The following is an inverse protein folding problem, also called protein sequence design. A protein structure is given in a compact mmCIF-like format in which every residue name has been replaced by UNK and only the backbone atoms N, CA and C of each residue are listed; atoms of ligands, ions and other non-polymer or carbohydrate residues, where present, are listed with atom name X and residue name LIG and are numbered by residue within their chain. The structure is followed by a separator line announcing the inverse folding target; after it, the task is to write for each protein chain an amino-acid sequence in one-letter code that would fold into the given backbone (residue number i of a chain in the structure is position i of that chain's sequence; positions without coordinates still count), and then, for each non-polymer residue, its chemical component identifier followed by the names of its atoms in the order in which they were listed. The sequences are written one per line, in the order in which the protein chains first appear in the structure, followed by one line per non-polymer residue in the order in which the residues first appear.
data_IF_410838599824
#
_entry.id   IF_410838599824
#
_cell.length_a   1.000
_cell.length_b   1.000
_cell.length_c   1.000
_cell.angle_alpha   90.00
_cell.angle_beta   90.00
_cell.angle_gamma   90.00
#
_symmetry.space_group_name_H-M   'P 1'
#
loop_
_entity.id
_entity.type
_entity.pdbx_description
1 polymer ?
#
# COMPACT_ATOMS: atom_id res chain seq x y z
N UNK A 1 -24.70 43.09 40.59
CA UNK A 1 -23.72 42.53 40.81
C UNK A 1 -23.47 41.16 40.18
N UNK A 2 -22.58 41.32 39.10
CA UNK A 2 -22.16 39.30 38.33
C UNK A 2 -21.40 39.08 38.81
N UNK A 3 -21.63 37.30 39.06
CA UNK A 3 -20.96 36.93 40.52
C UNK A 3 -19.96 36.16 38.94
N UNK A 4 -18.49 36.52 38.85
CA UNK A 4 -17.78 35.43 37.93
C UNK A 4 -17.45 34.52 38.48
N UNK A 5 -18.30 33.31 37.83
CA UNK A 5 -17.92 31.89 38.56
C UNK A 5 -16.36 31.74 37.49
N UNK A 6 -15.44 31.71 37.95
CA UNK A 6 -14.22 30.98 37.04
C UNK A 6 -13.71 29.99 37.60
N UNK A 7 -12.90 28.61 37.06
CA UNK A 7 -12.78 27.28 37.24
C UNK A 7 -11.90 27.57 38.30
N UNK A 8 -11.64 26.59 39.19
CA UNK A 8 -10.75 26.39 39.90
C UNK A 8 -9.34 26.32 39.06
N UNK A 9 -7.90 26.58 39.83
CA UNK A 9 -6.37 25.97 39.32
C UNK A 9 -6.38 24.34 39.59
N UNK A 10 -7.51 23.44 40.63
CA UNK A 10 -7.52 21.91 40.74
C UNK A 10 -8.55 21.69 39.40
N UNK A 11 -9.51 21.76 39.24
CA UNK A 11 -10.06 21.67 37.69
C UNK A 11 -9.53 21.38 36.56
N UNK A 12 -8.13 22.04 36.51
CA UNK A 12 -7.78 22.62 35.30
C UNK A 12 -6.80 21.38 35.43
N UNK A 13 -6.42 21.34 36.35
CA UNK A 13 -4.79 20.44 36.72
C UNK A 13 -5.25 19.10 36.24
N UNK A 14 -6.62 18.81 37.44
CA UNK A 14 -7.38 17.31 36.58
C UNK A 14 -7.22 16.98 35.39
N UNK A 15 -7.88 17.64 35.05
CA UNK A 15 -8.61 17.80 33.57
C UNK A 15 -7.06 17.47 32.25
N UNK A 16 -6.33 18.52 32.67
CA UNK A 16 -4.91 18.40 31.54
C UNK A 16 -4.06 17.21 32.16
N UNK A 17 -4.31 16.76 33.32
CA UNK A 17 -3.55 15.28 33.82
C UNK A 17 -4.22 13.96 33.42
N UNK A 18 -5.71 13.96 33.23
CA UNK A 18 -6.47 12.98 32.57
C UNK A 18 -6.24 12.93 31.23
N UNK A 19 -6.41 13.88 30.10
CA UNK A 19 -6.32 14.31 28.92
C UNK A 19 -4.97 14.45 28.46
N UNK A 20 -3.83 14.07 29.37
CA UNK A 20 -2.49 13.35 28.90
C UNK A 20 -2.29 12.16 28.94
N UNK A 21 -2.99 11.64 29.80
CA UNK A 21 -3.13 9.49 30.30
C UNK A 21 -3.64 9.47 28.70
N UNK A 22 -4.72 10.24 28.72
CA UNK A 22 -5.92 9.91 27.31
C UNK A 22 -5.19 9.98 26.16
N UNK A 23 -4.35 10.88 25.47
CA UNK A 23 -3.75 11.18 24.70
C UNK A 23 -2.64 9.86 24.65
N UNK A 24 -1.84 9.62 25.64
CA UNK A 24 -1.12 8.78 25.50
C UNK A 24 -0.87 7.63 24.82
N UNK A 25 -2.65 6.64 24.97
CA UNK A 25 -2.99 5.87 24.70
C UNK A 25 -3.94 6.01 23.32
N UNK A 26 -4.42 7.14 23.16
CA UNK A 26 -4.62 7.04 21.88
C UNK A 26 -4.51 7.13 20.28
N UNK A 27 -2.96 6.74 20.47
CA UNK A 27 -2.08 6.66 18.78
C UNK A 27 -2.45 5.14 18.26
N UNK A 28 -3.76 4.68 17.95
CA UNK A 28 -3.26 3.47 17.13
C UNK A 28 -2.04 3.35 16.35
N UNK A 29 -1.45 2.60 16.22
CA UNK A 29 -0.13 2.44 15.26
C UNK A 29 -1.05 2.26 13.14
N UNK A 30 -0.70 3.18 13.02
CA UNK A 30 -1.30 3.54 11.49
C UNK A 30 -0.27 2.70 10.58
N UNK A 31 0.99 2.95 10.82
CA UNK A 31 2.06 2.26 10.67
C UNK A 31 2.12 0.96 10.28
N UNK A 32 1.74 -0.04 11.00
CA UNK A 32 1.81 -1.35 10.98
C UNK A 32 0.34 -1.75 9.95
N UNK A 33 -0.43 -0.77 10.38
CA UNK A 33 -2.04 -1.14 9.52
C UNK A 33 -1.17 -0.69 7.81
N UNK A 34 -0.44 0.21 7.65
CA UNK A 34 -0.42 0.55 5.98
C UNK A 34 0.81 -0.43 5.79
N UNK A 35 1.94 -1.35 6.49
CA UNK A 35 2.70 -1.94 5.97
C UNK A 35 2.04 -3.37 5.62
N UNK A 36 0.94 -3.69 6.42
CA UNK A 36 -0.15 -5.00 5.96
C UNK A 36 -0.57 -4.80 4.73
N UNK A 37 -1.22 -3.49 4.71
CA UNK A 37 -1.73 -3.28 3.44
C UNK A 37 -1.28 -3.70 2.07
N UNK A 38 0.19 -2.66 2.15
CA UNK A 38 0.88 -2.77 1.12
C UNK A 38 1.52 -3.96 0.56
N UNK A 39 1.82 -5.06 1.74
CA UNK A 39 2.47 -6.31 1.81
C UNK A 39 1.17 -7.56 1.00
N UNK A 40 -0.06 -6.94 1.55
CA UNK A 40 -0.95 -7.64 0.90
C UNK A 40 -1.26 -7.22 -1.02
N UNK A 41 -1.44 -5.97 -1.55
CA UNK A 41 -1.65 -5.38 -2.01
C UNK A 41 -0.34 -5.75 -3.34
N UNK A 42 1.11 -6.03 -2.85
CA UNK A 42 2.02 -6.67 -3.67
C UNK A 42 1.65 -8.07 -3.65
N UNK A 43 1.13 -8.93 -2.96
CA UNK A 43 0.60 -10.24 -3.42
C UNK A 43 -0.33 -10.52 -4.87
N UNK A 44 -1.67 -9.68 -4.21
CA UNK A 44 -2.85 -9.40 -5.19
C UNK A 44 -2.30 -8.70 -6.44
N UNK A 45 -0.93 -8.16 -6.45
CA UNK A 45 -0.59 -7.82 -7.98
C UNK A 45 0.57 -8.78 -8.60
N UNK A 46 1.44 -9.76 -8.01
CA UNK A 46 1.83 -10.72 -8.92
C UNK A 46 0.79 -11.72 -9.13
N UNK A 47 -0.35 -11.96 -8.39
CA UNK A 47 -1.48 -12.92 -9.07
C UNK A 47 -2.24 -12.14 -10.40
N UNK A 48 -2.24 -10.93 -10.19
CA UNK A 48 -2.72 -10.11 -11.28
C UNK A 48 -1.40 -10.37 -12.52
N UNK A 49 -0.82 -10.00 -12.26
CA UNK A 49 0.17 -10.05 -13.40
C UNK A 49 0.29 -11.46 -14.03
N UNK A 50 0.73 -12.60 -12.89
CA UNK A 50 0.75 -14.02 -13.74
C UNK A 50 -0.41 -14.41 -14.45
N UNK A 51 -1.73 -13.50 -14.05
CA UNK A 51 -2.96 -13.88 -14.79
C UNK A 51 -2.70 -13.36 -16.43
N UNK A 52 -2.27 -12.17 -16.39
CA UNK A 52 -2.21 -11.22 -17.71
C UNK A 52 -1.40 -12.04 -18.39
N UNK A 53 0.09 -12.61 -17.98
CA UNK A 53 0.97 -12.61 -18.37
C UNK A 53 0.54 -14.12 -19.17
N UNK A 54 -0.11 -15.33 -18.66
CA UNK A 54 -0.53 -16.30 -19.15
C UNK A 54 -1.23 -15.93 -20.43
N UNK A 55 -2.94 -15.32 -19.94
CA UNK A 55 -3.49 -14.68 -21.24
C UNK A 55 -2.51 -14.24 -22.29
N UNK A 56 -1.79 -13.30 -22.42
CA UNK A 56 -1.14 -12.58 -23.03
C UNK A 56 -0.16 -13.77 -24.09
N UNK A 57 0.37 -15.02 -22.92
CA UNK A 57 1.19 -16.13 -23.76
C UNK A 57 0.46 -16.86 -24.52
N UNK A 58 -0.76 -17.26 -24.05
CA UNK A 58 -1.99 -17.91 -24.71
C UNK A 58 -2.25 -17.22 -26.03
N UNK A 59 -2.51 -15.87 -26.10
CA UNK A 59 -2.89 -15.12 -27.42
C UNK A 59 -1.97 -14.91 -28.61
N UNK A 60 -0.58 -14.92 -28.11
CA UNK A 60 0.86 -14.59 -28.71
C UNK A 60 1.33 -16.00 -28.88
N UNK A 61 1.02 -16.97 -28.73
CA UNK A 61 1.73 -18.46 -28.78
C UNK A 61 2.75 -18.33 -28.58
N UNK A 62 3.09 -17.75 -27.74
CA UNK A 62 4.94 -17.23 -26.95
C UNK A 62 5.29 -18.75 -26.15
N UNK A 63 6.34 -18.88 -26.12
CA UNK A 63 7.11 -19.96 -25.06
C UNK A 63 7.24 -19.26 -23.99
N UNK A 64 6.83 -20.78 -22.91
CA UNK A 64 7.43 -20.41 -21.34
C UNK A 64 8.11 -19.37 -21.08
N UNK A 65 9.50 -19.01 -22.00
CA UNK A 65 10.43 -18.35 -21.78
C UNK A 65 10.41 -16.67 -22.42
N UNK A 66 9.35 -16.26 -23.27
CA UNK A 66 9.05 -14.98 -23.95
C UNK A 66 9.55 -14.01 -22.34
N UNK A 67 10.18 -12.86 -23.11
CA UNK A 67 10.47 -11.97 -22.23
C UNK A 67 8.99 -11.21 -22.75
N UNK A 68 8.72 -10.63 -21.45
CA UNK A 68 7.25 -9.75 -21.37
C UNK A 68 7.34 -8.32 -22.07
N UNK A 69 6.81 -8.14 -23.12
CA UNK A 69 6.81 -6.63 -23.00
C UNK A 69 5.60 -5.98 -23.22
N UNK A 70 6.29 -4.49 -23.20
CA UNK A 70 4.84 -3.43 -22.84
C UNK A 70 3.57 -3.87 -23.36
N UNK A 71 3.33 -5.08 -24.15
CA UNK A 71 1.82 -4.98 -24.57
C UNK A 71 1.14 -5.80 -22.91
N UNK A 72 2.20 -6.20 -22.27
CA UNK A 72 1.40 -7.00 -21.04
C UNK A 72 0.52 -5.49 -20.32
N UNK A 73 0.51 -4.69 -20.58
CA UNK A 73 -0.47 -3.64 -19.86
C UNK A 73 -1.63 -3.92 -20.71
N UNK A 74 -1.89 -4.06 -22.00
CA UNK A 74 -3.27 -4.49 -22.24
C UNK A 74 -4.06 -5.67 -21.14
N UNK A 75 -3.30 -6.47 -20.81
CA UNK A 75 -4.33 -8.04 -20.43
C UNK A 75 -3.71 -7.53 -18.67
N UNK A 76 -3.62 -6.50 -18.53
CA UNK A 76 -4.01 -5.61 -16.54
C UNK A 76 -4.81 -4.52 -17.22
N UNK A 77 -6.32 -5.06 -16.47
CA UNK A 77 -7.19 -3.70 -16.12
C UNK A 77 -7.16 -2.75 -15.33
N UNK A 78 -7.01 -1.81 -16.13
CA UNK A 78 -6.17 -0.62 -15.06
C UNK A 78 -4.84 0.20 -15.55
N UNK A 79 -4.23 -0.69 -16.56
CA UNK A 79 -2.68 -0.52 -16.93
C UNK A 79 -1.80 -0.84 -15.61
N UNK A 80 -0.54 0.15 -15.77
CA UNK A 80 0.05 -0.80 -14.63
C UNK A 80 -0.28 0.44 -13.39
N UNK A 81 -0.87 1.35 -13.27
CA UNK A 81 -1.26 1.85 -12.31
C UNK A 81 -2.00 1.35 -11.44
N UNK A 82 -2.95 0.44 -12.01
CA UNK A 82 -3.80 -0.61 -11.31
C UNK A 82 -2.93 -1.68 -10.54
N UNK A 83 -1.67 -1.76 -10.72
CA UNK A 83 -0.52 -2.51 -9.58
C UNK A 83 0.22 -1.51 -8.81
N UNK A 84 0.12 -0.07 -8.64
CA UNK A 84 0.37 0.85 -7.64
C UNK A 84 0.28 0.57 -6.65
N UNK A 85 1.64 0.72 -5.60
CA UNK A 85 1.53 0.56 -4.08
C UNK A 85 1.73 1.52 -3.22
N UNK A 86 0.99 2.27 -3.23
CA UNK A 86 1.18 3.40 -1.98
C UNK A 86 1.76 4.68 -3.69
N UNK A 87 2.87 5.17 -2.73
CA UNK A 87 3.17 6.31 -3.59
C UNK A 87 4.43 5.51 -5.14
N UNK A 88 4.41 3.93 -4.74
CA UNK A 88 5.17 3.73 -5.54
C UNK A 88 4.87 2.87 -7.14
N UNK A 89 5.55 3.68 -8.04
CA UNK A 89 5.16 3.10 -9.31
C UNK A 89 5.77 2.08 -9.86
N UNK A 90 5.05 0.89 -10.47
CA UNK A 90 5.45 -0.22 -11.08
C UNK A 90 6.43 -0.21 -12.27
N UNK A 91 7.72 -0.41 -12.24
CA UNK A 91 8.28 -0.36 -13.59
C UNK A 91 8.18 -1.85 -13.84
N UNK A 92 7.90 -2.60 -15.33
CA UNK A 92 8.06 -3.81 -15.83
C UNK A 92 8.73 -4.01 -16.03
N UNK A 93 10.21 -4.31 -15.70
CA UNK A 93 11.82 -4.42 -16.31
C UNK A 93 12.45 -5.52 -16.20
N UNK A 94 11.36 -6.83 -15.72
CA UNK A 94 12.11 -8.04 -15.40
C UNK A 94 11.34 -8.86 -15.10
N UNK A 95 9.58 -9.02 -15.95
CA UNK A 95 8.60 -9.79 -15.52
C UNK A 95 9.09 -10.85 -16.48
N UNK A 96 9.12 -12.46 -16.47
CA UNK A 96 9.26 -13.61 -17.67
C UNK A 96 8.01 -14.33 -17.64
N UNK A 97 7.88 -15.07 -18.23
CA UNK A 97 6.65 -16.10 -18.44
C UNK A 97 6.22 -17.24 -17.31
N UNK A 98 7.43 -17.22 -17.01
CA UNK A 98 7.68 -18.22 -15.94
C UNK A 98 7.94 -17.97 -14.28
N UNK A 99 7.96 -16.53 -14.44
CA UNK A 99 8.68 -15.94 -12.97
C UNK A 99 8.38 -14.68 -12.96
N UNK A 100 7.09 -13.99 -12.22
CA UNK A 100 6.86 -12.73 -11.65
C UNK A 100 8.40 -13.01 -10.61
N UNK A 101 8.98 -12.57 -10.80
CA UNK A 101 9.94 -12.57 -9.56
C UNK A 101 9.57 -11.51 -8.04
N UNK A 102 9.44 -12.38 -7.19
CA UNK A 102 8.56 -11.90 -6.18
C UNK A 102 9.16 -10.64 -5.11
N UNK A 103 9.98 -10.05 -6.21
CA UNK A 103 10.79 -9.02 -5.64
C UNK A 103 10.05 -7.45 -6.37
N UNK A 104 8.85 -7.46 -6.30
CA UNK A 104 8.36 -6.03 -6.42
C UNK A 104 9.57 -5.30 -6.00
N UNK A 105 10.38 -4.43 -6.69
CA UNK A 105 11.06 -3.68 -6.06
C UNK A 105 10.22 -2.36 -6.10
N UNK A 106 9.91 -1.87 -4.93
CA UNK A 106 9.54 -0.82 -4.65
C UNK A 106 11.04 0.44 -4.83
N UNK A 107 11.06 1.42 -5.82
CA UNK A 107 12.11 2.33 -5.72
C UNK A 107 11.51 3.47 -4.76
N UNK A 108 12.38 3.84 -3.70
CA UNK A 108 11.62 4.67 -2.78
C UNK A 108 10.48 4.92 -1.96
N UNK A 109 10.46 4.14 -0.78
CA UNK A 109 9.70 3.91 0.59
C UNK A 109 10.93 4.69 1.50
N UNK A 110 11.21 5.58 1.34
CA UNK A 110 11.39 6.85 2.37
C UNK A 110 11.35 8.76 1.87
#
# INVERSE_FOLDING_TARGET
MKRKHGFTLIETTVTVAVIGLLASIALPSFSVARTRVLYKTKQSNTLLLNNAVQEWAMDSWQPDDAKITAALTNYINGGLEALSVGEARINLTNITSRTVDHEFTIENLY
#
